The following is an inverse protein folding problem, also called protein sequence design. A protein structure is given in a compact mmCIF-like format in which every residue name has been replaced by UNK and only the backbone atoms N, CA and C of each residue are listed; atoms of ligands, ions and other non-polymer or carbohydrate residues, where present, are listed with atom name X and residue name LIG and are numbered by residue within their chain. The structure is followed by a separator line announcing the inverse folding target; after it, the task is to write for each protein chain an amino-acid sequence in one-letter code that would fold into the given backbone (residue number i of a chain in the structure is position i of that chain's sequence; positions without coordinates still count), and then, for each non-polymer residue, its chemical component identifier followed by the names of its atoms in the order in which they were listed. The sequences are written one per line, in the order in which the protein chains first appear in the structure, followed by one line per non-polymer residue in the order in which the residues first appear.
data_IF_726626784445
#
_entry.id   IF_726626784445
#
_cell.length_a   1.000
_cell.length_b   1.000
_cell.length_c   1.000
_cell.angle_alpha   90.00
_cell.angle_beta   90.00
_cell.angle_gamma   90.00
#
_symmetry.space_group_name_H-M   'P 1'
#
loop_
_entity.id
_entity.type
_entity.pdbx_description
1 polymer ?
#
# COMPACT_ATOMS: atom_id res chain seq x y z
N UNK A 1 -26.03 10.41 8.40
CA UNK A 1 -25.93 9.55 10.12
C UNK A 1 -24.71 9.93 10.46
N UNK A 2 -24.60 11.00 11.26
CA UNK A 2 -23.45 11.80 11.66
C UNK A 2 -23.21 11.17 13.13
N UNK A 3 -21.88 10.43 13.08
CA UNK A 3 -21.42 10.07 14.62
C UNK A 3 -20.84 10.75 15.47
N UNK A 4 -21.35 11.53 16.54
CA UNK A 4 -21.28 12.40 17.54
C UNK A 4 -19.96 11.40 18.25
N UNK A 5 -18.72 11.59 18.41
CA UNK A 5 -18.08 11.20 19.11
C UNK A 5 -17.82 12.62 20.17
N UNK A 6 -18.47 12.09 21.77
CA UNK A 6 -18.00 12.90 22.84
C UNK A 6 -17.10 11.73 23.35
N UNK A 7 -16.07 12.21 24.10
CA UNK A 7 -14.79 11.64 25.55
C UNK A 7 -14.68 12.70 26.00
N UNK A 8 -14.65 13.28 27.63
CA UNK A 8 -14.17 14.41 28.07
C UNK A 8 -12.55 13.93 28.65
N UNK A 9 -12.14 15.13 28.90
CA UNK A 9 -10.88 15.55 29.65
C UNK A 9 -9.78 14.65 29.75
N UNK A 10 -8.20 14.92 28.96
CA UNK A 10 -7.05 14.79 29.31
C UNK A 10 -6.54 16.12 28.61
N UNK A 11 -6.30 17.34 29.50
CA UNK A 11 -5.97 18.93 28.65
C UNK A 11 -4.59 19.22 28.37
N UNK A 12 -3.82 17.70 27.58
CA UNK A 12 -2.49 18.15 26.75
C UNK A 12 -2.85 17.86 25.69
N UNK A 13 -4.21 17.20 24.90
CA UNK A 13 -4.22 16.48 23.65
C UNK A 13 -4.85 17.32 22.76
N UNK A 14 -5.95 17.91 23.03
CA UNK A 14 -6.80 18.97 22.36
C UNK A 14 -6.01 19.23 21.10
N UNK A 15 -5.35 19.84 20.86
CA UNK A 15 -4.95 20.44 19.51
C UNK A 15 -4.27 19.33 18.52
N UNK A 16 -4.26 18.38 18.56
CA UNK A 16 -3.87 17.19 18.40
C UNK A 16 -4.78 16.26 17.24
N UNK A 17 -6.05 16.67 18.32
CA UNK A 17 -7.62 15.65 17.83
C UNK A 17 -8.20 16.44 16.42
N UNK A 18 -8.30 17.91 16.73
CA UNK A 18 -8.48 18.69 15.57
C UNK A 18 -7.63 19.04 14.74
N UNK A 19 -6.97 18.75 14.14
CA UNK A 19 -5.55 18.27 13.01
C UNK A 19 -6.00 17.37 12.51
N UNK A 20 -6.21 16.58 13.07
CA UNK A 20 -6.54 14.94 12.46
C UNK A 20 -8.03 15.03 11.83
N UNK A 21 -8.82 15.07 12.78
CA UNK A 21 -9.91 15.26 12.20
C UNK A 21 -9.91 16.28 10.90
N UNK A 22 -9.46 17.37 10.67
CA UNK A 22 -9.20 18.07 9.57
C UNK A 22 -8.65 17.39 8.35
N UNK A 23 -7.52 16.89 8.25
CA UNK A 23 -6.67 15.79 7.39
C UNK A 23 -7.61 14.82 6.82
N UNK A 24 -8.15 13.58 7.77
CA UNK A 24 -9.17 13.17 7.33
C UNK A 24 -10.65 13.94 6.81
N UNK A 25 -10.61 14.86 7.04
CA UNK A 25 -11.71 15.06 5.85
C UNK A 25 -11.27 15.90 4.92
N UNK A 26 -10.47 16.57 4.78
CA UNK A 26 -9.24 17.03 3.96
C UNK A 26 -9.26 15.82 2.46
N UNK A 27 -8.97 14.57 3.30
CA UNK A 27 -8.31 13.41 2.27
C UNK A 27 -9.57 12.72 1.55
N UNK A 28 -10.31 12.56 2.41
CA UNK A 28 -11.94 12.05 2.49
C UNK A 28 -12.65 13.25 1.04
N UNK A 29 -12.41 14.28 0.74
CA UNK A 29 -12.54 15.61 -0.28
C UNK A 29 -11.68 15.51 -1.17
N UNK A 30 -10.72 15.26 -1.43
CA UNK A 30 -9.47 15.23 -1.91
C UNK A 30 -9.77 14.31 -2.75
N UNK A 31 -10.09 12.59 -2.39
CA UNK A 31 -9.74 11.46 -3.00
C UNK A 31 -11.53 11.40 -3.88
N UNK A 32 -12.67 12.14 -3.43
CA UNK A 32 -13.67 12.35 -4.48
C UNK A 32 -14.00 13.24 -5.39
N UNK A 33 -13.31 14.23 -5.04
CA UNK A 33 -13.42 15.88 -6.24
C UNK A 33 -12.35 15.84 -7.01
N UNK A 34 -10.84 15.53 -6.48
CA UNK A 34 -9.66 15.73 -7.34
C UNK A 34 -9.17 15.48 -8.25
N UNK A 35 -8.29 15.34 -9.37
CA UNK A 35 -7.60 14.86 -10.30
C UNK A 35 -6.24 14.01 -9.55
N UNK A 36 -5.90 12.57 -10.63
CA UNK A 36 -4.88 12.27 -9.85
C UNK A 36 -3.66 12.39 -9.39
N UNK A 37 -3.40 13.79 -9.45
CA UNK A 37 -2.41 14.62 -8.98
C UNK A 37 -2.98 14.95 -7.44
N UNK A 38 -4.13 15.64 -7.52
CA UNK A 38 -4.48 16.15 -6.20
C UNK A 38 -4.37 14.57 -5.63
N UNK A 39 -5.47 13.72 -6.11
CA UNK A 39 -5.23 12.66 -5.28
C UNK A 39 -4.01 11.73 -4.14
N UNK A 40 -2.62 12.01 -5.12
CA UNK A 40 -1.37 11.56 -4.83
C UNK A 40 -1.01 12.16 -3.74
N UNK A 41 -1.07 13.74 -3.44
CA UNK A 41 -0.89 14.70 -2.81
C UNK A 41 -1.82 14.53 -1.31
N UNK A 42 -3.42 13.91 -1.70
CA UNK A 42 -4.11 14.06 -0.82
C UNK A 42 -3.73 12.33 0.33
N UNK A 43 -3.20 11.64 -0.45
CA UNK A 43 -2.41 10.31 0.01
C UNK A 43 -1.13 10.54 0.50
N UNK A 44 -0.34 10.74 0.09
CA UNK A 44 1.10 11.92 0.99
C UNK A 44 0.98 12.51 1.98
N UNK A 45 0.04 13.27 1.89
CA UNK A 45 -0.54 14.18 3.32
C UNK A 45 -0.91 13.23 4.75
N UNK A 46 -1.90 12.50 4.02
CA UNK A 46 -2.65 11.48 4.94
C UNK A 46 -1.06 10.46 5.60
N UNK A 47 -0.58 9.75 4.39
CA UNK A 47 0.61 8.67 5.42
C UNK A 47 1.15 9.62 6.26
N UNK A 48 2.00 10.93 5.79
CA UNK A 48 2.51 11.69 6.36
C UNK A 48 2.16 12.12 7.81
N UNK A 49 1.42 12.23 8.13
CA UNK A 49 0.20 12.53 9.33
C UNK A 49 0.13 11.51 10.39
N UNK A 50 -0.22 10.38 9.61
CA UNK A 50 -1.14 9.48 10.42
C UNK A 50 0.33 7.74 10.44
N UNK A 51 1.18 8.35 9.93
CA UNK A 51 2.39 6.70 10.04
C UNK A 51 2.47 6.93 11.17
N UNK A 52 3.10 8.19 12.24
CA UNK A 52 3.68 7.96 13.49
C UNK A 52 2.44 7.21 14.46
N UNK A 53 1.15 7.33 14.00
CA UNK A 53 0.04 7.16 14.82
C UNK A 53 -0.28 5.80 15.03
N UNK A 54 -0.26 5.26 14.14
CA UNK A 54 -0.91 3.53 13.72
C UNK A 54 -2.05 3.34 14.44
N UNK A 55 -3.10 3.91 14.24
CA UNK A 55 -4.81 4.36 14.75
C UNK A 55 -5.37 3.30 13.84
N UNK A 56 -5.94 2.36 13.79
CA UNK A 56 -6.81 1.30 13.74
C UNK A 56 -8.11 1.79 12.97
N UNK A 57 -8.65 3.10 13.36
CA UNK A 57 -9.70 3.80 12.99
C UNK A 57 -9.42 4.40 11.52
N UNK A 58 -8.04 5.03 11.40
CA UNK A 58 -7.26 6.06 10.50
C UNK A 58 -7.06 5.14 9.62
N UNK A 59 -6.80 3.57 9.77
CA UNK A 59 -6.31 2.85 8.78
C UNK A 59 -7.55 2.18 8.04
N UNK A 60 -8.51 2.05 8.83
CA UNK A 60 -9.33 1.80 8.15
C UNK A 60 -10.14 2.94 7.04
N UNK A 61 -10.29 4.09 7.93
CA UNK A 61 -10.57 5.22 7.00
C UNK A 61 -9.57 5.56 5.72
N UNK A 62 -8.36 5.47 5.81
CA UNK A 62 -7.66 5.08 4.76
C UNK A 62 -7.99 4.31 3.62
N UNK A 63 -7.96 2.93 4.20
CA UNK A 63 -8.72 2.29 2.89
C UNK A 63 -9.72 2.03 2.24
N UNK A 64 -10.87 2.64 3.09
CA UNK A 64 -11.76 2.66 2.97
C UNK A 64 -12.24 3.49 1.79
N UNK A 65 -11.07 4.84 2.11
CA UNK A 65 -11.69 6.10 1.17
C UNK A 65 -10.58 5.90 -0.02
N UNK A 66 -9.26 5.16 0.03
CA UNK A 66 -8.38 5.23 -1.07
C UNK A 66 -9.18 5.32 -2.00
N UNK A 67 -8.17 6.15 -3.01
CA UNK A 67 -9.20 6.74 -4.25
C UNK A 67 -8.94 5.93 -5.64
N UNK A 68 -10.21 6.10 -6.28
CA UNK A 68 -10.52 4.31 -6.79
C UNK A 68 -9.79 4.92 -8.16
N UNK A 69 -9.53 6.34 -8.81
CA UNK A 69 -8.37 6.48 -10.05
C UNK A 69 -7.29 6.93 -9.69
N UNK A 70 -6.53 6.79 -9.09
CA UNK A 70 -5.46 6.32 -8.29
C UNK A 70 -5.03 4.81 -8.30
N UNK A 71 -5.91 4.34 -7.36
CA UNK A 71 -5.70 2.74 -7.73
C UNK A 71 -5.75 2.20 -8.97
N UNK A 72 -6.48 2.71 -10.10
CA UNK A 72 -6.97 1.88 -11.15
C UNK A 72 -5.33 2.51 -12.18
N UNK A 73 -4.59 3.53 -12.00
CA UNK A 73 -3.68 3.71 -12.20
C UNK A 73 -2.40 3.59 -11.84
N UNK A 74 -2.83 2.79 -10.62
CA UNK A 74 -1.53 1.69 -10.03
C UNK A 74 -1.87 0.52 -10.65
N UNK A 75 -2.86 -0.07 -10.47
CA UNK A 75 -2.78 -1.25 -11.30
C UNK A 75 -2.40 -1.29 -12.51
N UNK A 76 -2.87 -0.80 -13.32
CA UNK A 76 -2.29 -0.46 -14.96
C UNK A 76 -0.88 -0.57 -15.43
N UNK A 77 -0.60 0.10 -14.06
CA UNK A 77 0.96 0.28 -13.94
C UNK A 77 1.90 -1.40 -13.64
N UNK A 78 1.26 -1.69 -12.58
CA UNK A 78 1.76 -3.34 -12.31
C UNK A 78 1.32 -4.18 -13.75
N UNK A 79 0.43 -4.01 -14.74
CA UNK A 79 -0.02 -4.81 -15.35
C UNK A 79 1.29 -4.34 -16.79
N UNK A 80 2.49 -3.34 -16.67
CA UNK A 80 3.13 -3.46 -17.48
C UNK A 80 2.94 -1.75 -18.29
N UNK A 81 1.80 -1.06 -18.17
CA UNK A 81 1.93 -0.18 -18.63
C UNK A 81 2.80 0.69 -19.16
N UNK A 82 3.97 1.37 -19.73
CA UNK A 82 4.79 2.01 -20.14
C UNK A 82 4.70 3.43 -20.35
N UNK A 83 5.00 4.33 -19.20
CA UNK A 83 4.93 5.55 -19.48
C UNK A 83 6.39 6.58 -18.85
N UNK A 84 7.66 6.76 -19.17
CA UNK A 84 8.68 6.66 -18.58
C UNK A 84 9.01 7.44 -17.13
N UNK A 85 8.84 8.71 -17.71
CA UNK A 85 9.15 9.87 -16.48
C UNK A 85 7.99 9.95 -15.42
N UNK A 86 6.77 10.21 -15.43
CA UNK A 86 5.61 9.59 -14.34
C UNK A 86 5.63 8.42 -13.44
N UNK A 87 6.70 7.58 -13.56
CA UNK A 87 6.85 5.97 -13.36
C UNK A 87 7.22 5.92 -11.93
N UNK A 88 8.49 6.90 -11.80
CA UNK A 88 8.90 6.86 -10.28
C UNK A 88 8.53 7.54 -9.08
N UNK A 89 7.68 8.50 -9.52
CA UNK A 89 6.90 9.04 -8.29
C UNK A 89 5.87 8.36 -7.97
N UNK A 90 5.12 7.71 -9.04
CA UNK A 90 3.90 6.80 -8.77
C UNK A 90 4.76 5.38 -7.79
N UNK A 91 5.81 4.95 -8.24
CA UNK A 91 6.12 3.68 -7.69
C UNK A 91 6.32 4.21 -6.03
N UNK A 92 7.12 4.89 -5.99
CA UNK A 92 7.19 5.79 -4.85
C UNK A 92 6.13 5.57 -3.70
N UNK A 93 4.75 6.31 -4.64
CA UNK A 93 4.12 6.22 -3.74
C UNK A 93 3.25 4.62 -3.42
N UNK A 94 3.27 4.30 -4.36
CA UNK A 94 2.87 2.65 -4.70
C UNK A 94 3.61 1.70 -3.16
N UNK A 95 4.94 2.19 -2.88
CA UNK A 95 5.58 1.33 -1.63
C UNK A 95 5.33 1.99 -0.64
N UNK A 96 4.79 3.24 -0.55
CA UNK A 96 4.60 4.28 0.36
C UNK A 96 3.13 4.33 0.97
N UNK A 97 2.27 3.35 0.29
CA UNK A 97 1.00 3.03 0.36
C UNK A 97 0.96 1.70 0.69
N UNK A 98 1.57 0.71 0.32
CA UNK A 98 1.31 -0.67 0.52
C UNK A 98 2.65 -0.29 2.05
N UNK A 99 3.51 0.55 2.50
CA UNK A 99 3.78 0.32 3.70
C UNK A 99 3.19 1.07 4.62
N UNK A 100 2.73 2.04 4.35
CA UNK A 100 1.31 2.45 5.45
C UNK A 100 -0.18 1.33 5.94
N UNK A 101 -0.30 0.90 4.87
CA UNK A 101 -1.32 -0.43 5.00
C UNK A 101 -0.92 -1.36 5.60
N UNK A 102 0.24 -1.54 5.58
CA UNK A 102 0.98 -3.05 6.74
C UNK A 102 1.80 -2.60 7.33
N UNK A 103 2.18 -1.33 8.18
CA UNK A 103 3.12 -0.97 8.95
C UNK A 103 2.51 -1.76 10.30
N UNK A 104 1.33 -1.98 10.34
CA UNK A 104 0.69 -3.03 11.79
C UNK A 104 0.03 -4.15 11.32
N UNK A 105 -0.48 -4.80 12.07
CA UNK A 105 -1.53 -5.82 11.78
C UNK A 105 -3.00 -5.64 11.56
N UNK A 106 -3.20 -4.30 11.90
CA UNK A 106 -4.67 -3.93 11.72
C UNK A 106 -5.81 -4.20 10.54
N UNK A 107 -4.79 -4.17 9.23
CA UNK A 107 -5.41 -4.54 7.94
C UNK A 107 -5.15 -5.99 7.46
N UNK A 108 -4.54 -6.61 8.03
CA UNK A 108 -3.90 -7.65 7.04
C UNK A 108 -5.01 -9.34 6.69
N UNK A 109 -5.91 -9.03 7.61
CA UNK A 109 -7.45 -9.51 7.21
C UNK A 109 -8.55 -8.63 6.29
N UNK A 110 -7.98 -7.35 5.97
CA UNK A 110 -8.77 -6.66 5.19
C UNK A 110 -9.32 -6.93 4.02
N UNK A 111 -9.94 -6.98 3.26
CA UNK A 111 -10.28 -7.68 2.05
C UNK A 111 -9.58 -6.38 0.88
N UNK A 112 -9.85 -5.16 0.90
CA UNK A 112 -9.24 -4.21 0.37
C UNK A 112 -7.84 -3.82 0.50
N UNK A 113 -7.32 -4.25 1.57
CA UNK A 113 -5.92 -4.05 1.54
C UNK A 113 -4.98 -4.98 1.27
N UNK A 114 -5.98 -6.20 1.27
CA UNK A 114 -5.32 -7.16 0.12
C UNK A 114 -4.74 -7.27 -1.20
N UNK A 115 -5.62 -6.30 -1.94
CA UNK A 115 -5.30 -6.00 -3.24
C UNK A 115 -4.45 -5.00 -3.04
N UNK A 116 -3.68 -4.56 -2.25
CA UNK A 116 -2.86 -4.13 -2.73
C UNK A 116 -1.29 -5.18 -2.55
N UNK A 117 -1.48 -6.10 -2.07
CA UNK A 117 -0.82 -7.03 -1.75
C UNK A 117 -0.34 -8.18 -3.84
N UNK A 118 -1.44 -8.25 -4.44
CA UNK A 118 -1.44 -8.70 -5.38
C UNK A 118 -0.88 -7.47 -6.11
N UNK A 119 -0.77 -6.20 -5.77
CA UNK A 119 -0.23 -4.75 -6.88
C UNK A 119 0.99 -5.06 -6.22
N UNK A 120 1.09 -4.61 -5.45
CA UNK A 120 3.09 -4.89 -5.09
C UNK A 120 3.87 -6.10 -5.65
N UNK A 121 3.13 -7.46 -5.29
CA UNK A 121 3.72 -8.49 -5.81
C UNK A 121 4.13 -8.45 -7.53
N UNK A 122 2.93 -7.96 -8.44
CA UNK A 122 3.36 -7.52 -9.51
C UNK A 122 4.20 -6.26 -10.17
N UNK A 123 4.17 -5.33 -9.26
CA UNK A 123 5.22 -4.32 -9.87
C UNK A 123 6.60 -4.64 -9.19
N UNK A 124 6.92 -5.31 -7.77
CA UNK A 124 8.20 -6.09 -7.92
C UNK A 124 9.03 -6.78 -9.12
N UNK A 125 8.12 -7.68 -9.98
CA UNK A 125 8.58 -8.43 -10.82
C UNK A 125 8.89 -7.48 -12.40
N UNK A 126 8.60 -6.07 -11.96
CA UNK A 126 8.52 -5.83 -13.72
C UNK A 126 9.34 -4.27 -13.01
N UNK A 127 9.45 -4.14 -11.80
CA UNK A 127 10.47 -2.81 -11.42
C UNK A 127 11.74 -3.18 -11.42
N UNK A 128 12.60 -2.41 -12.33
CA UNK A 128 14.12 -2.17 -12.27
C UNK A 128 14.47 -1.25 -10.85
N UNK A 129 14.87 -1.33 -10.61
CA UNK A 129 15.24 -0.63 -8.85
C UNK A 129 14.90 0.78 -8.93
N UNK A 130 14.43 1.11 -8.18
CA UNK A 130 14.27 2.49 -8.02
C UNK A 130 15.52 3.44 -7.02
N UNK A 131 16.24 4.01 -7.68
CA UNK A 131 17.33 4.64 -7.34
C UNK A 131 17.50 5.48 -5.63
N UNK A 132 17.93 5.58 -5.15
CA UNK A 132 17.39 6.47 -3.76
C UNK A 132 16.15 5.52 -2.79
N UNK A 133 15.34 4.76 -3.15
CA UNK A 133 14.59 4.08 -2.48
C UNK A 133 14.97 3.27 -1.26
N UNK A 134 14.74 3.61 -0.13
CA UNK A 134 15.33 2.77 1.38
C UNK A 134 13.80 1.92 1.03
N UNK A 135 14.95 0.42 1.14
CA UNK A 135 13.86 -1.01 1.27
C UNK A 135 13.38 -1.03 2.32
N UNK A 136 13.70 -1.04 3.37
CA UNK A 136 13.79 -1.08 5.20
C UNK A 136 12.33 -1.05 5.45
N UNK A 137 11.33 -0.11 4.96
CA UNK A 137 9.84 0.10 5.79
C UNK A 137 9.29 -0.97 4.90
N UNK A 138 9.54 -0.76 3.45
CA UNK A 138 8.57 -2.08 2.91
C UNK A 138 8.91 -3.76 3.47
N UNK A 139 10.21 -3.93 3.70
CA UNK A 139 10.34 -4.94 4.18
C UNK A 139 9.95 -5.37 5.56
N UNK A 140 10.04 -4.49 6.52
CA UNK A 140 9.33 -4.67 7.45
C UNK A 140 7.84 -5.07 7.40
N UNK A 141 7.23 -4.03 6.37
CA UNK A 141 5.64 -4.12 6.26
C UNK A 141 5.24 -5.20 5.49
N UNK A 142 6.09 -5.98 4.96
CA UNK A 142 5.75 -7.17 4.30
C UNK A 142 6.22 -8.38 5.44
N UNK A 143 6.90 -8.23 6.38
CA UNK A 143 6.80 -8.91 7.20
C UNK A 143 5.92 -9.05 8.08
N UNK A 144 5.18 -7.52 8.49
CA UNK A 144 3.65 -7.73 8.92
C UNK A 144 2.64 -7.98 8.78
N UNK A 145 2.67 -8.51 6.66
CA UNK A 145 1.52 -8.55 5.95
C UNK A 145 1.94 -10.18 5.78
N UNK A 146 2.42 -10.91 6.23
CA UNK A 146 3.03 -12.41 6.21
C UNK A 146 3.01 -13.33 7.25
N UNK A 147 2.30 -12.16 8.59
CA UNK A 147 2.31 -12.49 9.74
C UNK A 147 0.63 -13.75 9.66
N UNK A 148 -0.39 -13.07 8.50
CA UNK A 148 -1.01 -13.52 8.18
C UNK A 148 -1.21 -15.12 7.34
N UNK A 149 -1.63 -16.08 7.81
CA UNK A 149 -1.51 -16.84 6.80
C UNK A 149 -1.86 -16.94 5.25
N UNK A 150 -2.53 -16.82 5.07
CA UNK A 150 -3.39 -16.18 3.93
C UNK A 150 -2.39 -15.21 3.05
N UNK A 151 -2.09 -14.18 3.30
CA UNK A 151 -1.26 -13.29 2.73
C UNK A 151 -0.06 -14.02 2.44
N UNK A 152 0.49 -14.50 3.12
CA UNK A 152 2.14 -15.63 2.73
C UNK A 152 1.77 -16.22 2.23
N UNK A 153 0.72 -17.29 2.02
CA UNK A 153 0.15 -18.01 0.70
C UNK A 153 0.19 -17.37 -0.67
N UNK A 154 -0.39 -15.92 -0.46
CA UNK A 154 -0.06 -15.39 -1.93
C UNK A 154 1.19 -14.78 -1.88
N UNK A 155 2.44 -14.34 -1.06
CA UNK A 155 3.69 -14.13 -1.69
C UNK A 155 4.19 -15.75 -1.76
N UNK A 156 3.79 -16.63 -1.52
CA UNK A 156 4.72 -18.03 -1.86
C UNK A 156 3.86 -18.53 -3.43
N UNK A 157 2.81 -18.59 -3.60
CA UNK A 157 1.86 -18.95 -4.86
C UNK A 157 2.48 -18.14 -6.24
N UNK A 158 2.85 -16.68 -5.91
CA UNK A 158 2.76 -15.82 -6.45
C UNK A 158 4.56 -16.23 -7.20
N UNK A 159 5.57 -16.38 -6.01
CA UNK A 159 6.81 -16.75 -6.58
C UNK A 159 6.83 -18.50 -7.08
N UNK A 160 6.00 -19.30 -6.74
CA UNK A 160 5.72 -20.46 -7.07
C UNK A 160 5.70 -20.75 -8.77
N UNK A 161 4.47 -19.73 -9.37
CA UNK A 161 4.22 -19.93 -10.10
C UNK A 161 5.44 -19.32 -11.15
N UNK A 162 6.45 -19.10 -11.40
CA UNK A 162 7.77 -18.95 -11.53
C UNK A 162 8.51 -20.15 -11.69
N UNK A 163 8.55 -20.65 -10.85
CA UNK A 163 9.28 -22.20 -10.92
C UNK A 163 8.56 -23.38 -11.78
N UNK A 164 7.19 -22.89 -11.92
CA UNK A 164 7.13 -23.89 -13.27
C UNK A 164 7.21 -23.21 -15.08
N UNK A 165 7.58 -22.23 -14.99
CA UNK A 165 8.17 -21.60 -16.14
C UNK A 165 9.57 -22.14 -16.43
N UNK A 166 10.25 -22.22 -15.50
CA UNK A 166 11.82 -22.70 -15.76
C UNK A 166 12.17 -23.91 -16.71
N UNK A 167 12.12 -24.21 -18.32
CA UNK A 167 12.00 -25.52 -18.69
C UNK A 167 13.51 -26.00 -17.76
N UNK A 168 13.17 -27.01 -16.77
CA UNK A 168 14.30 -27.91 -16.45
C UNK A 168 15.03 -28.81 -17.23
N UNK A 169 16.14 -28.37 -18.33
CA UNK A 169 16.89 -28.96 -19.01
C UNK A 169 17.55 -30.01 -18.22
N UNK A 170 17.26 -31.05 -17.98
CA UNK A 170 17.62 -32.67 -17.10
C UNK A 170 18.67 -32.33 -17.91
N UNK A 171 20.35 -32.51 -17.57
CA UNK A 171 21.40 -32.61 -18.59
C UNK A 171 21.16 -34.44 -18.67
N UNK A 172 21.23 -34.71 -20.22
CA UNK A 172 21.59 -35.86 -20.69
C UNK A 172 22.79 -36.61 -19.86
N UNK A 173 22.25 -37.70 -19.71
CA UNK A 173 23.09 -38.84 -19.49
C UNK A 173 23.49 -39.10 -20.34
N UNK A 174 24.86 -39.04 -21.24
CA UNK A 174 25.74 -39.72 -22.39
C UNK A 174 25.99 -40.99 -21.31
N UNK A 175 25.63 -41.83 -22.09
CA UNK A 175 25.62 -43.36 -22.03
C UNK A 175 26.78 -43.77 -22.76
N UNK A 176 28.06 -43.93 -21.61
CA UNK A 176 29.26 -44.39 -22.37
C UNK A 176 29.43 -45.81 -21.61
#
# INVERSE_FOLDING_TARGET
MLIVLNTSMGSSNHIGYEDNHRVCFEYIGSTYMGNTFTQMEAVRKFISQFFPQSLSETDYLFINHFPMELYGEFFWMSEGGTRIHLYEEKKILIFDVFTFIFRNASLVTNRKAKSFIVLILKLIKICDGIPDFDPNPLLESIINCIIYDPNKVMFINENAMILDNVPITLPSRSRA
#
